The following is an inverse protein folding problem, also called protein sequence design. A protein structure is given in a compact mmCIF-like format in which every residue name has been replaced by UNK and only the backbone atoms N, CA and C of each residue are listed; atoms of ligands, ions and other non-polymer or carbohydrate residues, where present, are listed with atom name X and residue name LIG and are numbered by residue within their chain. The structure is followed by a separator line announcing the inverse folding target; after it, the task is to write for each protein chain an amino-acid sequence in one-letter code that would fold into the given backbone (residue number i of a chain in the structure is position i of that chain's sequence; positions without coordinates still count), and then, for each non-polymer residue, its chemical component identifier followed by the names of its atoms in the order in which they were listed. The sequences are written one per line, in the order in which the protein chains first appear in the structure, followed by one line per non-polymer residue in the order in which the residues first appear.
data_IF_363284736122
#
_entry.id   IF_363284736122
#
_cell.length_a   1.000
_cell.length_b   1.000
_cell.length_c   1.000
_cell.angle_alpha   90.00
_cell.angle_beta   90.00
_cell.angle_gamma   90.00
#
_symmetry.space_group_name_H-M   'P 1'
#
loop_
_entity.id
_entity.type
_entity.pdbx_description
1 polymer ?
#
# COMPACT_ATOMS: atom_id res chain seq x y z
N UNK A 1 -3.04 -17.91 5.59
CA UNK A 1 -4.34 -18.15 4.18
C UNK A 1 -3.13 -18.49 2.70
N UNK A 2 -3.32 -19.96 2.60
CA UNK A 2 -3.26 -20.17 1.42
C UNK A 2 -3.91 -20.63 0.34
N UNK A 3 -4.01 -19.68 -1.07
CA UNK A 3 -5.26 -20.07 -1.42
C UNK A 3 -5.12 -20.52 -2.98
N UNK A 4 -5.24 -21.43 -3.69
CA UNK A 4 -4.92 -22.03 -4.61
C UNK A 4 -5.65 -21.38 -5.71
N UNK A 5 -5.58 -20.26 -6.65
CA UNK A 5 -6.11 -20.02 -7.50
C UNK A 5 -7.40 -20.51 -8.61
N UNK A 6 -7.05 -21.50 -8.84
CA UNK A 6 -7.95 -22.61 -9.97
C UNK A 6 -9.14 -22.90 -10.16
N UNK A 7 -10.31 -22.56 -8.68
CA UNK A 7 -11.36 -22.79 -8.65
C UNK A 7 -12.57 -22.49 -7.41
N UNK A 8 -12.06 -20.77 -6.52
CA UNK A 8 -12.82 -20.32 -5.78
C UNK A 8 -12.42 -21.44 -4.19
N UNK A 9 -11.70 -21.98 -4.42
CA UNK A 9 -11.05 -22.52 -3.26
C UNK A 9 -10.40 -22.10 -2.34
N UNK A 10 -11.19 -21.60 -0.98
CA UNK A 10 -10.10 -20.93 -0.06
C UNK A 10 -10.31 -21.28 1.54
N UNK A 11 -9.14 -21.97 1.83
CA UNK A 11 -8.65 -22.91 3.02
C UNK A 11 -8.57 -22.09 4.29
N UNK A 12 -10.10 -21.98 5.48
CA UNK A 12 -9.26 -21.60 6.66
C UNK A 12 -9.43 -22.18 7.71
N UNK A 13 -8.07 -22.22 8.76
CA UNK A 13 -7.88 -23.30 9.57
C UNK A 13 -7.97 -23.14 11.42
N UNK A 14 -9.19 -23.92 11.81
CA UNK A 14 -9.60 -23.39 12.94
C UNK A 14 -9.21 -24.40 14.12
N UNK A 15 -9.12 -23.57 15.88
CA UNK A 15 -9.22 -24.43 16.67
C UNK A 15 -8.05 -25.00 17.19
N UNK A 16 -7.79 -25.49 18.32
CA UNK A 16 -6.07 -26.06 18.19
C UNK A 16 -6.44 -27.45 18.26
N UNK A 17 -5.23 -27.74 17.07
CA UNK A 17 -4.29 -29.41 17.03
C UNK A 17 -5.46 -29.80 15.93
N UNK A 18 -6.51 -29.27 14.98
CA UNK A 18 -7.26 -29.55 14.00
C UNK A 18 -6.91 -29.19 13.29
N UNK A 19 -6.48 -30.06 11.95
CA UNK A 19 -6.51 -28.91 10.66
C UNK A 19 -7.93 -29.02 10.06
N UNK A 20 -8.45 -27.85 9.67
CA UNK A 20 -10.04 -27.43 9.08
C UNK A 20 -9.26 -26.74 7.84
N UNK A 21 -10.49 -27.32 6.99
CA UNK A 21 -10.40 -27.06 5.34
C UNK A 21 -11.67 -27.20 5.18
N UNK A 22 -11.80 -25.32 4.95
CA UNK A 22 -13.35 -25.04 5.16
C UNK A 22 -13.48 -24.88 3.36
N UNK A 23 -14.62 -25.24 2.76
CA UNK A 23 -14.86 -24.89 1.25
C UNK A 23 -15.90 -23.65 1.41
N UNK A 24 -15.20 -22.41 0.65
CA UNK A 24 -16.32 -21.56 0.70
C UNK A 24 -16.91 -21.51 -0.81
N UNK A 25 -18.14 -21.48 -1.16
CA UNK A 25 -18.76 -21.43 -2.17
C UNK A 25 -19.53 -20.40 -2.67
N UNK A 26 -20.01 -19.77 -4.31
CA UNK A 26 -20.84 -19.35 -4.26
C UNK A 26 -20.18 -17.78 -4.10
N UNK A 27 -18.65 -17.77 -4.19
CA UNK A 27 -18.18 -16.39 -4.12
C UNK A 27 -17.98 -16.45 -6.16
N UNK A 28 -18.36 -15.16 -6.84
CA UNK A 28 -18.21 -15.09 -8.47
C UNK A 28 -16.85 -13.74 -8.47
N UNK A 29 -16.06 -14.17 -9.18
CA UNK A 29 -14.69 -13.28 -9.79
C UNK A 29 -16.05 -12.19 -10.74
N UNK A 30 -15.62 -10.98 -10.39
CA UNK A 30 -16.67 -9.45 -11.02
C UNK A 30 -15.10 -8.28 -11.51
N UNK A 31 -15.43 -7.29 -12.39
CA UNK A 31 -15.15 -6.20 -12.76
C UNK A 31 -16.21 -5.29 -13.07
N UNK A 32 -15.66 -4.09 -13.35
CA UNK A 32 -16.51 -2.72 -12.74
C UNK A 32 -16.31 -1.85 -14.29
N UNK A 33 -17.42 -1.12 -15.57
CA UNK A 33 -16.99 -0.48 -16.59
C UNK A 33 -18.02 0.49 -16.30
N UNK A 34 -17.39 1.83 -16.56
CA UNK A 34 -18.71 2.85 -16.82
C UNK A 34 -19.85 2.18 -17.63
N UNK A 35 -21.11 2.55 -17.03
CA UNK A 35 -22.29 2.45 -18.27
C UNK A 35 -22.39 3.49 -19.60
N UNK A 36 -22.27 2.61 -20.40
CA UNK A 36 -22.59 3.41 -21.58
C UNK A 36 -23.45 4.75 -21.95
N UNK A 37 -23.20 6.33 -22.53
CA UNK A 37 -24.11 7.46 -22.64
C UNK A 37 -25.29 6.68 -22.99
N UNK A 38 -26.38 6.90 -22.05
CA UNK A 38 -27.84 6.68 -22.42
C UNK A 38 -28.40 5.60 -21.67
N UNK A 39 -27.64 4.39 -20.96
CA UNK A 39 -27.34 3.28 -20.62
C UNK A 39 -28.82 3.07 -19.94
N UNK A 40 -29.66 2.53 -20.07
CA UNK A 40 -31.04 2.00 -19.11
C UNK A 40 -30.60 0.66 -18.43
N UNK A 41 -31.67 0.59 -17.35
CA UNK A 41 -32.01 -0.77 -16.69
C UNK A 41 -32.47 -1.84 -17.48
N UNK A 42 -33.10 -1.54 -18.55
CA UNK A 42 -34.00 -2.48 -19.37
C UNK A 42 -33.04 -2.99 -20.70
N UNK A 43 -31.35 -2.20 -20.93
CA UNK A 43 -30.62 -2.87 -21.59
C UNK A 43 -29.67 -4.02 -21.23
N UNK A 44 -29.91 -4.16 -19.94
CA UNK A 44 -28.97 -4.88 -19.52
C UNK A 44 -28.94 -6.44 -19.34
N UNK A 45 -30.22 -6.92 -19.91
CA UNK A 45 -30.14 -8.18 -20.73
C UNK A 45 -29.84 -8.14 -22.00
N UNK A 46 -29.82 -7.06 -22.82
CA UNK A 46 -29.61 -7.22 -24.48
C UNK A 46 -28.27 -6.84 -24.13
N UNK A 47 -27.05 -6.26 -23.36
CA UNK A 47 -25.72 -5.82 -23.20
C UNK A 47 -24.96 -7.56 -22.89
N UNK A 48 -25.82 -8.15 -21.90
CA UNK A 48 -25.66 -9.52 -21.52
C UNK A 48 -25.17 -9.96 -22.69
N UNK A 49 -26.34 -10.40 -23.75
CA UNK A 49 -26.39 -11.54 -24.45
C UNK A 49 -25.62 -11.29 -25.60
N UNK A 50 -25.24 -9.84 -26.14
CA UNK A 50 -24.36 -9.53 -26.92
C UNK A 50 -22.89 -9.46 -26.22
N UNK A 51 -22.47 -9.56 -25.35
CA UNK A 51 -20.83 -9.63 -24.62
C UNK A 51 -21.08 -11.43 -24.82
N UNK A 52 -21.73 -12.31 -23.94
CA UNK A 52 -22.04 -13.37 -24.22
C UNK A 52 -21.47 -14.32 -25.39
N UNK A 53 -21.73 -13.48 -26.79
CA UNK A 53 -21.44 -14.17 -27.71
C UNK A 53 -20.22 -13.99 -28.26
N UNK A 54 -19.72 -12.33 -28.27
CA UNK A 54 -18.21 -12.23 -28.22
C UNK A 54 -17.34 -13.08 -26.91
N UNK A 55 -17.87 -13.34 -25.94
CA UNK A 55 -16.59 -13.74 -25.25
C UNK A 55 -16.53 -15.53 -25.70
N UNK A 56 -17.91 -16.13 -25.78
CA UNK A 56 -18.03 -17.44 -26.25
C UNK A 56 -18.41 -17.67 -27.97
N UNK A 57 -17.82 -18.56 -28.97
CA UNK A 57 -17.90 -19.03 -29.85
C UNK A 57 -18.59 -20.60 -29.81
N UNK A 58 -19.18 -20.81 -28.77
CA UNK A 58 -19.64 -22.17 -28.30
C UNK A 58 -20.73 -21.83 -27.22
N UNK A 59 -21.71 -21.16 -26.97
CA UNK A 59 -23.17 -21.25 -26.17
C UNK A 59 -23.09 -21.58 -24.94
N UNK A 60 -21.90 -21.69 -24.00
CA UNK A 60 -21.67 -21.72 -22.54
C UNK A 60 -22.46 -20.12 -21.94
N UNK A 61 -22.85 -20.24 -21.47
CA UNK A 61 -23.40 -18.83 -20.24
C UNK A 61 -22.25 -18.94 -18.97
N UNK A 62 -21.24 -17.64 -19.50
CA UNK A 62 -20.17 -17.70 -18.98
C UNK A 62 -20.11 -16.21 -18.00
N UNK A 63 -21.79 -15.26 -18.42
CA UNK A 63 -21.52 -14.02 -17.95
C UNK A 63 -22.47 -14.73 -16.83
N UNK A 64 -22.49 -14.30 -15.57
CA UNK A 64 -23.70 -15.15 -14.70
C UNK A 64 -24.58 -13.65 -14.09
N UNK A 65 -24.16 -12.37 -14.22
CA UNK A 65 -24.99 -11.30 -13.53
C UNK A 65 -24.39 -9.78 -14.44
N UNK A 66 -24.94 -8.92 -14.45
CA UNK A 66 -24.76 -7.67 -14.61
C UNK A 66 -25.44 -6.83 -13.55
N UNK A 67 -24.71 -5.76 -12.67
CA UNK A 67 -25.57 -5.28 -12.07
C UNK A 67 -25.49 -3.55 -12.28
N UNK A 68 -26.20 -2.86 -12.43
CA UNK A 68 -26.01 -1.42 -12.40
C UNK A 68 -25.77 -0.84 -11.08
N UNK A 69 -24.94 -0.45 -10.94
CA UNK A 69 -24.48 0.67 -9.16
C UNK A 69 -23.31 1.87 -9.50
N UNK A 70 -24.10 2.61 -8.69
CA UNK A 70 -23.15 4.00 -8.74
C UNK A 70 -22.68 4.30 -7.66
N UNK A 71 -21.32 4.41 -8.45
CA UNK A 71 -20.52 4.54 -7.84
C UNK A 71 -19.18 5.91 -8.25
N UNK A 72 -17.85 5.54 -7.83
CA UNK A 72 -17.12 7.29 -8.21
C UNK A 72 -15.90 6.55 -8.07
N UNK A 73 -14.94 7.10 -9.45
CA UNK A 73 -13.80 6.81 -10.00
C UNK A 73 -12.76 7.50 -8.40
N UNK A 74 -11.79 6.20 -8.28
CA UNK A 74 -10.43 6.78 -7.06
C UNK A 74 -9.78 7.99 -7.92
N UNK A 75 -10.08 8.11 -9.07
CA UNK A 75 -8.93 9.14 -10.15
C UNK A 75 -9.84 10.62 -10.16
N UNK A 76 -9.24 11.27 -9.68
CA UNK A 76 -9.68 12.84 -9.67
C UNK A 76 -11.02 13.06 -9.36
N UNK A 77 -10.89 14.36 -8.82
CA UNK A 77 -12.48 14.78 -8.28
C UNK A 77 -13.51 15.32 -9.19
N UNK A 78 -14.41 14.95 -8.89
CA UNK A 78 -15.99 15.19 -10.01
C UNK A 78 -16.94 15.40 -9.05
N UNK A 79 -16.66 16.49 -8.08
CA UNK A 79 -17.71 17.17 -7.25
C UNK A 79 -18.25 15.71 -6.56
N UNK A 80 -17.83 14.85 -6.24
CA UNK A 80 -18.70 13.68 -5.45
C UNK A 80 -19.85 12.74 -6.04
N UNK A 81 -20.18 13.33 -7.36
CA UNK A 81 -21.35 12.66 -7.88
C UNK A 81 -20.96 11.22 -8.43
N UNK A 82 -21.50 10.57 -8.25
CA UNK A 82 -21.67 8.92 -8.46
C UNK A 82 -22.12 9.01 -9.71
N UNK A 83 -21.19 8.33 -10.60
CA UNK A 83 -21.66 7.90 -12.12
C UNK A 83 -22.24 6.10 -11.92
N UNK A 84 -23.06 5.69 -12.54
CA UNK A 84 -23.57 4.53 -13.27
C UNK A 84 -22.35 3.74 -14.16
N UNK A 85 -22.22 2.41 -12.82
CA UNK A 85 -21.44 1.37 -13.47
C UNK A 85 -21.80 -0.18 -13.49
N UNK A 86 -21.27 -0.97 -14.57
CA UNK A 86 -22.01 -2.28 -14.70
C UNK A 86 -21.03 -2.97 -13.97
N UNK A 87 -21.45 -3.49 -12.94
CA UNK A 87 -20.81 -4.65 -12.73
C UNK A 87 -20.87 -6.12 -13.18
N UNK A 88 -19.76 -6.56 -14.06
CA UNK A 88 -19.86 -7.70 -14.76
C UNK A 88 -19.46 -8.78 -14.07
N UNK A 89 -20.27 -9.58 -13.37
CA UNK A 89 -19.45 -10.90 -12.66
C UNK A 89 -19.83 -12.51 -13.58
N UNK A 90 -18.82 -12.97 -13.30
CA UNK A 90 -18.20 -14.30 -14.43
C UNK A 90 -18.29 -15.26 -12.95
N UNK A 91 -18.14 -16.62 -14.39
CA UNK A 91 -18.43 -17.53 -13.65
C UNK A 91 -16.98 -18.35 -13.16
N UNK A 92 -15.90 -18.14 -13.91
CA UNK A 92 -14.32 -18.63 -13.57
C UNK A 92 -13.44 -17.16 -13.81
N UNK A 93 -11.95 -17.07 -13.25
CA UNK A 93 -11.35 -16.09 -13.89
C UNK A 93 -11.21 -15.93 -14.79
N UNK A 94 -10.90 -17.47 -16.02
CA UNK A 94 -10.03 -16.93 -16.94
C UNK A 94 -11.31 -15.99 -18.05
N UNK A 95 -12.89 -16.37 -18.23
CA UNK A 95 -13.64 -15.99 -18.68
C UNK A 95 -13.41 -14.04 -18.28
N UNK A 96 -13.26 -13.94 -16.87
CA UNK A 96 -12.92 -12.60 -16.50
C UNK A 96 -12.07 -12.28 -17.57
N UNK A 97 -10.87 -12.47 -17.31
CA UNK A 97 -9.69 -12.00 -18.12
C UNK A 97 -9.68 -11.89 -19.92
N UNK A 98 -10.84 -12.82 -20.78
CA UNK A 98 -10.96 -12.94 -22.00
C UNK A 98 -12.18 -11.66 -21.76
N UNK A 99 -13.42 -11.37 -21.08
CA UNK A 99 -13.87 -10.41 -21.06
C UNK A 99 -13.26 -9.14 -21.15
N UNK A 100 -12.46 -9.09 -20.02
CA UNK A 100 -11.76 -7.86 -19.93
C UNK A 100 -10.69 -6.68 -20.90
N UNK A 101 -10.12 -8.39 -21.76
CA UNK A 101 -9.21 -8.02 -23.08
C UNK A 101 -10.21 -7.33 -23.90
N UNK A 102 -11.41 -7.90 -24.42
CA UNK A 102 -12.38 -7.95 -25.18
C UNK A 102 -12.67 -6.28 -25.32
N UNK A 103 -13.33 -5.90 -23.82
CA UNK A 103 -13.61 -4.61 -23.47
C UNK A 103 -12.31 -3.39 -23.75
N UNK A 104 -10.91 -4.14 -23.22
CA UNK A 104 -10.33 -3.09 -23.33
C UNK A 104 -9.65 -2.95 -24.85
N UNK A 105 -9.70 -3.53 -25.64
CA UNK A 105 -9.23 -3.69 -26.87
C UNK A 105 -10.15 -3.00 -27.63
N UNK A 106 -11.40 -2.59 -27.50
CA UNK A 106 -11.68 -2.13 -28.54
C UNK A 106 -13.21 -3.11 -29.28
N UNK A 107 -12.64 -4.52 -28.96
CA UNK A 107 -13.71 -5.77 -29.64
C UNK A 107 -14.82 -5.76 -29.49
N UNK A 108 -15.64 -4.82 -28.95
CA UNK A 108 -16.99 -5.28 -28.24
C UNK A 108 -17.55 -3.47 -28.86
N UNK A 109 -19.00 -3.90 -29.83
CA UNK A 109 -20.19 -3.10 -30.29
C UNK A 109 -21.35 -3.23 -29.58
N UNK A 110 -21.85 -2.57 -28.80
CA UNK A 110 -23.03 -2.41 -28.56
C UNK A 110 -24.09 -1.43 -28.80
N UNK A 111 -25.12 -2.05 -29.88
CA UNK A 111 -26.19 -0.91 -29.96
C UNK A 111 -25.46 -0.17 -31.42
N UNK A 112 -24.26 -0.75 -32.24
CA UNK A 112 -23.93 0.01 -33.41
C UNK A 112 -22.51 1.28 -32.76
N UNK A 113 -22.43 1.76 -31.39
CA UNK A 113 -21.15 1.98 -30.69
C UNK A 113 -20.48 0.85 -30.09
N UNK A 114 -18.89 1.35 -30.59
CA UNK A 114 -17.73 0.64 -30.04
C UNK A 114 -17.92 1.05 -28.88
N UNK A 115 -17.25 -0.21 -27.61
CA UNK A 115 -16.96 -0.12 -26.03
C UNK A 115 -15.71 -0.16 -26.18
N UNK A 116 -15.19 1.07 -26.21
CA UNK A 116 -13.47 1.14 -25.64
C UNK A 116 -13.60 2.01 -24.32
N UNK A 117 -13.72 1.14 -23.15
CA UNK A 117 -13.83 1.49 -22.13
C UNK A 117 -12.66 0.94 -21.14
N UNK A 118 -12.23 1.82 -19.74
CA UNK A 118 -11.00 1.42 -19.06
C UNK A 118 -12.27 0.44 -17.91
N UNK A 119 -11.36 -0.57 -17.85
CA UNK A 119 -11.78 -1.76 -16.84
C UNK A 119 -11.77 -1.04 -15.42
N UNK A 120 -12.36 -0.99 -14.13
CA UNK A 120 -12.17 -1.55 -12.93
C UNK A 120 -12.00 -2.41 -12.17
N UNK A 121 -11.32 -2.56 -11.23
CA UNK A 121 -10.92 -3.84 -10.33
C UNK A 121 -10.40 -5.19 -11.03
N UNK A 122 -10.22 -5.32 -12.38
CA UNK A 122 -10.06 -5.96 -12.89
C UNK A 122 -8.70 -6.72 -12.67
N UNK A 123 -7.63 -6.09 -12.50
CA UNK A 123 -6.36 -6.85 -11.94
C UNK A 123 -6.37 -7.18 -10.69
N UNK A 124 -7.23 -7.45 -9.72
CA UNK A 124 -7.11 -7.58 -8.46
C UNK A 124 -7.41 -9.40 -8.64
N UNK A 125 -6.37 -9.97 -7.37
CA UNK A 125 -6.34 -11.69 -7.37
C UNK A 125 -7.39 -12.17 -6.94
N UNK A 126 -8.41 -13.35 -7.13
CA UNK A 126 -9.75 -13.37 -6.83
C UNK A 126 -9.72 -13.81 -5.50
N UNK A 127 -8.67 -14.29 -4.78
CA UNK A 127 -8.53 -14.40 -3.58
C UNK A 127 -8.08 -13.17 -2.22
N UNK A 128 -7.56 -12.16 -2.99
CA UNK A 128 -7.53 -10.96 -2.38
C UNK A 128 -9.10 -10.16 -2.52
N UNK A 129 -9.66 -10.13 -3.56
CA UNK A 129 -11.01 -9.61 -3.63
C UNK A 129 -12.08 -10.29 -2.63
N UNK A 130 -12.00 -11.70 -2.73
CA UNK A 130 -12.89 -12.62 -1.31
C UNK A 130 -12.59 -11.88 -0.05
N UNK A 131 -10.99 -12.08 -0.08
CA UNK A 131 -11.27 -11.44 1.45
C UNK A 131 -11.73 -9.52 2.14
N UNK A 132 -11.08 -9.31 0.85
CA UNK A 132 -11.64 -7.43 0.76
C UNK A 132 -13.81 -7.81 0.85
N UNK A 133 -14.43 -8.01 0.30
CA UNK A 133 -15.57 -8.26 0.08
C UNK A 133 -16.56 -8.86 1.49
N UNK A 134 -15.95 -10.03 1.50
CA UNK A 134 -16.55 -10.79 2.64
C UNK A 134 -15.74 -10.00 4.15
N UNK A 135 -14.86 -9.32 4.14
CA UNK A 135 -14.47 -8.79 5.59
C UNK A 135 -13.40 -9.31 5.93
N UNK A 136 -12.82 -10.80 5.60
CA UNK A 136 -12.01 -11.73 5.70
C UNK A 136 -11.13 -10.85 6.44
N UNK A 137 -10.74 -10.08 7.57
CA UNK A 137 -9.70 -9.81 8.43
C UNK A 137 -9.37 -10.48 9.56
N UNK A 138 -7.88 -10.42 9.97
CA UNK A 138 -7.30 -11.12 11.23
C UNK A 138 -7.74 -10.31 12.53
N UNK A 139 -8.64 -10.37 13.30
CA UNK A 139 -8.79 -9.28 14.45
C UNK A 139 -7.60 -9.37 15.03
N UNK A 140 -7.85 -7.54 15.97
CA UNK A 140 -6.70 -7.36 16.66
C UNK A 140 -6.38 -8.17 17.63
N UNK A 141 -5.37 -8.04 18.08
CA UNK A 141 -5.05 -8.72 19.36
C UNK A 141 -5.23 -8.78 21.06
N UNK A 142 -6.71 -8.44 20.66
CA UNK A 142 -7.33 -7.69 22.01
C UNK A 142 -7.92 -9.14 22.52
N UNK A 143 -8.05 -9.42 23.63
CA UNK A 143 -9.29 -10.08 24.43
C UNK A 143 -8.85 -11.72 24.15
N UNK A 144 -9.89 -12.04 23.45
CA UNK A 144 -9.86 -13.64 23.33
C UNK A 144 -8.82 -14.16 21.29
N UNK A 145 -8.67 -13.07 21.11
CA UNK A 145 -8.01 -12.64 19.78
C UNK A 145 -6.03 -12.72 19.83
N UNK A 146 -5.86 -12.44 20.90
CA UNK A 146 -4.75 -12.01 21.46
C UNK A 146 -3.61 -13.81 21.19
N UNK A 147 -4.18 -14.47 21.34
CA UNK A 147 -3.81 -15.81 21.39
C UNK A 147 -3.90 -16.39 19.78
N UNK A 148 -2.12 -16.88 19.38
CA UNK A 148 -2.06 -17.41 18.00
C UNK A 148 -2.26 -19.21 18.36
N UNK A 149 -2.78 -19.47 17.44
CA UNK A 149 -3.05 -21.29 16.76
C UNK A 149 -1.94 -21.87 17.20
N UNK A 150 -1.69 -23.09 17.92
CA UNK A 150 -0.43 -23.54 17.86
C UNK A 150 -0.14 -24.40 16.80
N UNK A 151 0.85 -23.60 15.32
CA UNK A 151 1.20 -24.18 14.67
C UNK A 151 2.36 -25.15 14.84
N UNK A 152 2.18 -26.20 13.92
CA UNK A 152 3.30 -26.94 13.50
C UNK A 152 4.88 -26.48 12.50
N UNK A 153 5.64 -25.83 13.39
CA UNK A 153 6.62 -25.54 12.90
C UNK A 153 7.63 -26.67 11.98
N UNK A 154 7.78 -26.91 10.79
CA UNK A 154 8.94 -28.07 10.65
C UNK A 154 10.49 -27.45 9.72
N UNK A 155 11.15 -27.47 10.27
CA UNK A 155 12.77 -27.21 9.64
C UNK A 155 13.23 -28.51 9.49
N UNK A 156 14.25 -28.69 8.44
CA UNK A 156 14.95 -29.70 8.02
C UNK A 156 16.03 -29.60 7.08
N UNK A 157 17.14 -29.43 6.79
CA UNK A 157 17.98 -29.59 6.23
C UNK A 157 18.66 -30.77 5.74
N UNK A 158 19.17 -31.20 4.34
CA UNK A 158 19.53 -31.88 3.56
C UNK A 158 21.02 -31.76 3.06
N UNK A 159 21.75 -33.18 3.31
CA UNK A 159 22.89 -33.34 2.73
C UNK A 159 23.35 -34.22 1.54
N UNK A 160 24.11 -33.55 0.62
CA UNK A 160 24.02 -34.49 -0.80
C UNK A 160 25.56 -35.34 -0.92
N UNK A 161 25.59 -36.22 -0.97
CA UNK A 161 27.37 -36.50 -1.66
C UNK A 161 27.46 -36.20 -3.29
N UNK A 162 28.27 -34.89 -3.22
CA UNK A 162 28.33 -34.21 -4.22
C UNK A 162 29.85 -35.12 -4.99
N UNK A 163 30.16 -35.39 -6.36
CA UNK A 163 31.33 -35.38 -7.26
C UNK A 163 32.17 -34.56 -6.59
N UNK A 164 33.54 -34.86 -6.23
CA UNK A 164 34.87 -33.87 -6.44
C UNK A 164 34.86 -32.11 -6.84
N UNK A 165 34.93 -31.60 -6.92
CA UNK A 165 34.99 -30.43 -7.62
C UNK A 165 33.49 -30.22 -8.18
N UNK A 166 32.17 -30.68 -7.96
CA UNK A 166 31.11 -30.63 -8.84
C UNK A 166 30.24 -30.50 -7.62
N UNK A 167 29.39 -29.49 -8.53
CA UNK A 167 28.29 -28.83 -7.36
C UNK A 167 27.41 -29.94 -7.14
N UNK A 168 25.82 -30.63 -6.49
CA UNK A 168 25.91 -31.75 -6.59
C UNK A 168 24.53 -31.22 -7.59
N UNK A 169 24.01 -32.48 -8.17
CA UNK A 169 22.96 -32.62 -9.80
C UNK A 169 21.98 -33.62 -8.84
N UNK A 170 20.96 -33.00 -9.09
CA UNK A 170 20.01 -34.11 -8.26
C UNK A 170 19.60 -35.65 -8.78
N UNK A 171 20.33 -35.83 -9.94
CA UNK A 171 20.14 -36.90 -10.96
C UNK A 171 21.14 -38.06 -10.34
N UNK A 172 22.06 -37.13 -10.30
CA UNK A 172 23.75 -38.00 -9.60
C UNK A 172 24.00 -38.37 -8.04
N UNK A 173 24.03 -37.30 -7.85
CA UNK A 173 24.13 -37.02 -6.20
C UNK A 173 22.97 -37.43 -5.29
N UNK A 174 23.05 -38.57 -4.36
CA UNK A 174 22.05 -38.89 -4.02
C UNK A 174 22.32 -37.91 -2.48
N UNK A 175 20.89 -37.31 -1.65
CA UNK A 175 20.55 -37.24 -0.70
C UNK A 175 21.41 -38.40 0.46
N UNK A 176 22.22 -38.21 1.40
CA UNK A 176 22.68 -39.16 2.38
C UNK A 176 21.93 -38.85 4.07
N UNK A 177 21.75 -37.81 4.11
CA UNK A 177 21.94 -37.14 5.97
C UNK A 177 20.73 -35.95 5.78
N UNK A 178 20.20 -35.73 7.12
CA UNK A 178 19.36 -35.28 7.32
C UNK A 178 19.80 -34.40 8.71
N UNK A 179 20.87 -33.15 8.32
CA UNK A 179 21.47 -32.24 9.45
C UNK A 179 21.03 -31.66 11.00
N UNK A 180 20.72 -32.29 11.72
CA UNK A 180 19.73 -32.05 12.34
C UNK A 180 19.84 -30.81 13.02
N UNK A 181 21.63 -30.21 13.60
CA UNK A 181 22.17 -29.15 13.76
C UNK A 181 21.59 -28.00 13.05
N UNK A 182 22.05 -28.13 11.78
CA UNK A 182 21.71 -26.48 10.60
C UNK A 182 19.83 -26.65 10.57
N UNK A 183 19.19 -27.72 10.60
CA UNK A 183 17.91 -27.67 11.04
C UNK A 183 17.39 -27.07 11.85
N UNK A 184 18.24 -27.15 13.25
CA UNK A 184 17.45 -26.46 14.42
C UNK A 184 18.40 -24.95 14.36
N UNK A 185 19.14 -24.60 13.87
CA UNK A 185 19.48 -23.30 14.13
C UNK A 185 18.53 -22.18 13.04
N UNK A 186 17.48 -22.28 11.94
CA UNK A 186 17.07 -21.43 11.67
C UNK A 186 15.74 -21.87 12.80
N UNK A 187 15.14 -22.46 13.38
CA UNK A 187 14.30 -22.37 13.88
C UNK A 187 14.71 -21.57 15.05
N UNK A 188 15.69 -21.61 15.99
CA UNK A 188 16.00 -20.50 17.17
C UNK A 188 16.22 -19.01 16.43
N UNK A 189 16.46 -18.91 15.39
CA UNK A 189 16.38 -17.52 14.14
C UNK A 189 14.96 -17.14 14.09
N UNK A 190 14.41 -18.37 13.80
CA UNK A 190 13.42 -17.88 13.56
C UNK A 190 12.32 -17.43 15.04
N UNK A 191 12.53 -18.05 15.95
CA UNK A 191 12.23 -17.46 17.71
C UNK A 191 12.91 -16.20 17.90
N UNK A 192 14.26 -16.21 18.04
CA UNK A 192 14.82 -14.81 18.73
C UNK A 192 14.51 -13.81 17.89
N UNK A 193 14.35 -13.57 16.11
CA UNK A 193 14.09 -12.56 15.53
C UNK A 193 12.23 -12.29 15.68
N UNK A 194 11.64 -13.32 15.89
CA UNK A 194 10.29 -13.31 16.34
C UNK A 194 9.30 -12.94 14.80
N UNK A 195 10.06 -13.73 13.80
CA UNK A 195 9.89 -13.93 12.35
C UNK A 195 8.36 -14.11 12.24
N UNK A 196 7.85 -15.47 12.51
CA UNK A 196 6.50 -15.58 12.87
C UNK A 196 5.41 -14.66 13.33
N UNK A 197 5.62 -13.79 14.41
CA UNK A 197 4.83 -13.11 15.15
C UNK A 197 4.59 -11.25 14.32
N UNK A 198 5.60 -11.38 14.01
CA UNK A 198 6.03 -10.16 12.89
C UNK A 198 4.95 -9.86 11.96
N UNK A 199 5.26 -11.28 11.33
CA UNK A 199 4.87 -11.83 10.08
C UNK A 199 2.96 -11.56 10.25
N UNK A 200 2.52 -12.22 11.04
CA UNK A 200 1.45 -11.86 11.41
C UNK A 200 0.71 -11.07 11.50
N UNK A 201 0.98 -10.06 12.42
CA UNK A 201 1.33 -8.86 12.86
C UNK A 201 0.72 -8.10 11.27
N UNK A 202 1.74 -8.24 10.50
CA UNK A 202 2.39 -7.30 9.24
C UNK A 202 0.59 -7.89 8.36
N UNK A 203 0.53 -9.19 8.20
CA UNK A 203 -0.88 -9.46 7.71
C UNK A 203 -2.45 -9.21 8.18
N UNK A 204 -2.13 -9.07 9.28
CA UNK A 204 -3.22 -8.61 10.12
C UNK A 204 -3.31 -7.09 10.08
N UNK A 205 -2.62 -6.10 10.12
CA UNK A 205 -2.72 -4.23 9.43
C UNK A 205 -2.96 -4.24 8.06
N UNK A 206 -2.28 -5.16 7.40
CA UNK A 206 -2.26 -4.73 5.99
C UNK A 206 -3.09 -6.02 5.08
N UNK A 207 -4.02 -6.48 5.60
CA UNK A 207 -5.02 -7.55 5.69
C UNK A 207 -4.86 -8.60 4.16
N UNK A 208 -3.05 -8.69 4.57
CA UNK A 208 -2.78 -9.69 3.01
C UNK A 208 -2.57 -11.10 3.20
N UNK A 209 -2.72 -12.13 2.91
CA UNK A 209 -2.45 -13.53 3.31
C UNK A 209 -0.83 -13.56 3.77
N UNK A 210 -1.21 -14.62 4.79
CA UNK A 210 0.44 -14.35 5.00
C UNK A 210 1.71 -15.12 3.86
N UNK A 211 1.12 -15.63 2.83
CA UNK A 211 2.15 -15.94 1.93
C UNK A 211 2.44 -14.43 0.93
N UNK A 212 1.62 -13.65 0.46
CA UNK A 212 2.05 -12.69 -0.05
C UNK A 212 3.24 -11.75 0.79
N UNK A 213 3.70 -11.93 1.76
CA UNK A 213 4.42 -11.22 3.21
C UNK A 213 6.08 -12.01 2.34
N UNK A 214 5.84 -12.92 1.89
CA UNK A 214 7.48 -13.80 1.63
C UNK A 214 7.36 -13.45 0.28
N UNK A 215 6.52 -13.87 -0.80
CA UNK A 215 6.48 -13.83 -2.37
C UNK A 215 6.22 -12.28 -2.71
N UNK A 216 5.58 -11.10 -2.35
CA UNK A 216 5.01 -10.35 -2.76
C UNK A 216 5.78 -8.83 -2.11
N UNK A 217 6.18 -8.05 -2.93
CA UNK A 217 6.67 -6.72 -2.58
C UNK A 217 5.61 -5.67 -1.79
N UNK A 218 6.36 -4.84 -1.07
CA UNK A 218 5.18 -3.60 -0.45
C UNK A 218 3.86 -3.19 -1.40
N UNK A 219 3.76 -2.92 -2.67
CA UNK A 219 3.01 -2.90 -3.54
C UNK A 219 1.26 -3.73 -2.93
N UNK A 220 1.67 -4.34 -3.06
CA UNK A 220 0.25 -5.53 -2.77
C UNK A 220 -0.31 -5.39 -0.93
N UNK A 221 0.59 -5.08 0.07
CA UNK A 221 -0.04 -4.43 0.96
C UNK A 221 -0.82 -2.94 1.12
N UNK A 222 -0.38 -1.46 -0.17
CA UNK A 222 -0.79 -0.95 -0.31
C UNK A 222 -2.47 -0.91 -0.55
N UNK A 223 -2.00 -2.04 -1.81
CA UNK A 223 -3.14 -2.10 -2.75
C UNK A 223 -4.52 -2.86 -1.64
N UNK A 224 -4.00 -3.52 -1.23
CA UNK A 224 -5.19 -4.52 -0.19
C UNK A 224 -5.63 -3.29 0.67
N UNK A 225 -5.53 -2.48 1.39
CA UNK A 225 -5.74 -1.56 2.17
C UNK A 225 -6.25 -0.06 1.64
N UNK A 226 -5.68 0.00 0.37
CA UNK A 226 -6.74 1.09 -0.85
C UNK A 226 -8.05 0.64 -0.79
N UNK A 227 -8.34 -0.99 -1.23
CA UNK A 227 -9.08 -1.00 -2.04
C UNK A 227 -10.33 -1.47 -0.79
N UNK A 228 -9.69 -1.95 0.19
CA UNK A 228 -10.66 -2.08 1.61
C UNK A 228 -11.25 -0.22 1.88
N UNK A 229 -10.64 0.49 1.71
CA UNK A 229 -11.31 2.09 2.01
C UNK A 229 -12.27 2.49 0.89
N UNK A 230 -11.71 2.04 -0.01
CA UNK A 230 -12.07 2.20 -1.38
C UNK A 230 -14.00 1.39 -1.16
N UNK A 231 -13.71 0.60 -0.67
CA UNK A 231 -15.20 -0.03 -1.03
C UNK A 231 -16.09 0.61 -0.03
N UNK A 232 -15.60 0.88 1.47
CA UNK A 232 -16.48 1.64 2.20
C UNK A 232 -16.87 3.12 1.97
N UNK A 233 -16.60 3.45 0.99
CA UNK A 233 -16.86 4.96 0.83
C UNK A 233 -17.43 4.66 -0.91
N UNK A 234 -17.95 3.60 -1.44
CA UNK A 234 -18.01 3.49 -2.66
C UNK A 234 -17.45 3.83 -4.33
N UNK A 235 -15.83 3.87 -3.76
CA UNK A 235 -15.03 4.05 -4.92
C UNK A 235 -15.17 2.89 -5.56
N UNK A 236 -14.70 3.04 -6.97
CA UNK A 236 -13.78 2.19 -7.94
C UNK A 236 -12.15 2.32 -8.22
N UNK A 237 -11.91 1.59 -8.30
CA UNK A 237 -10.38 1.70 -8.67
C UNK A 237 -10.31 0.87 -9.54
N UNK A 238 -9.35 2.22 -11.09
CA UNK A 238 -9.29 1.61 -12.17
C UNK A 238 -7.96 0.81 -12.66
N UNK A 239 -7.74 -0.34 -13.44
CA UNK A 239 -7.13 -1.08 -13.57
C UNK A 239 -5.82 -0.48 -14.40
N UNK A 240 -5.24 0.16 -14.54
CA UNK A 240 -4.29 0.70 -15.00
C UNK A 240 -3.26 -0.62 -16.08
N UNK A 241 -2.76 -0.34 -17.18
CA UNK A 241 -2.23 -1.34 -17.66
C UNK A 241 -0.61 -0.76 -16.87
N UNK A 242 0.51 -1.10 -16.99
CA UNK A 242 1.74 -0.72 -16.49
C UNK A 242 2.05 -0.06 -18.25
N UNK A 243 2.34 1.37 -18.44
CA UNK A 243 2.69 1.77 -19.55
C UNK A 243 4.09 1.94 -19.48
N UNK A 244 4.67 0.88 -20.30
CA UNK A 244 6.15 0.54 -20.39
C UNK A 244 6.63 1.88 -21.02
N UNK A 245 7.53 2.36 -20.32
CA UNK A 245 8.05 3.40 -21.24
C UNK A 245 7.58 5.00 -20.57
N UNK A 246 6.88 5.18 -19.57
CA UNK A 246 6.83 6.34 -19.44
C UNK A 246 7.38 6.88 -18.13
N UNK A 247 8.49 5.76 -17.56
CA UNK A 247 9.68 6.54 -15.90
C UNK A 247 10.34 7.69 -16.66
N UNK A 248 9.68 8.75 -16.86
CA UNK A 248 10.72 9.72 -16.70
C UNK A 248 11.12 10.05 -15.13
N UNK A 249 12.14 10.15 -14.36
CA UNK A 249 12.97 10.23 -13.59
C UNK A 249 12.52 11.24 -12.73
N UNK A 250 11.52 11.96 -11.73
CA UNK A 250 11.31 13.03 -10.67
C UNK A 250 12.25 13.71 -9.69
N UNK A 251 12.54 14.30 -9.97
CA UNK A 251 13.45 15.34 -9.13
C UNK A 251 12.80 14.57 -7.33
N UNK A 252 13.89 13.86 -6.64
CA UNK A 252 13.68 13.06 -5.21
C UNK A 252 14.37 14.36 -4.45
N UNK A 253 14.64 13.85 -3.28
CA UNK A 253 15.14 14.60 -2.11
C UNK A 253 16.22 15.14 -2.58
N UNK A 254 16.19 16.41 -1.44
CA UNK A 254 17.22 17.27 -1.53
C UNK A 254 18.27 17.21 -0.28
N UNK A 255 19.78 16.91 -0.61
CA UNK A 255 20.41 17.06 0.18
C UNK A 255 21.34 18.34 0.38
N UNK A 256 21.73 18.91 1.92
CA UNK A 256 22.20 19.91 2.10
C UNK A 256 23.85 19.82 1.86
N UNK A 257 24.47 20.38 1.38
CA UNK A 257 25.77 20.18 0.82
C UNK A 257 26.48 20.31 2.19
N UNK A 258 27.30 19.11 2.41
CA UNK A 258 28.07 19.27 3.66
C UNK A 258 29.34 20.69 3.94
N UNK A 259 29.46 21.26 4.95
CA UNK A 259 30.77 21.59 5.60
C UNK A 259 31.53 20.26 5.99
N UNK A 260 32.61 19.90 5.12
CA UNK A 260 32.96 19.02 5.84
C UNK A 260 34.44 18.97 6.29
N UNK A 261 34.56 18.59 7.81
CA UNK A 261 35.38 18.74 8.88
C UNK A 261 35.24 18.03 9.89
N UNK A 262 36.45 18.05 10.89
CA UNK A 262 36.49 17.24 12.20
C UNK A 262 35.83 18.59 12.90
N UNK A 263 34.51 17.66 13.52
CA UNK A 263 33.60 19.26 14.62
C UNK A 263 34.16 18.13 16.33
N UNK A 264 34.87 19.14 17.20
CA UNK A 264 34.98 19.03 18.35
C UNK A 264 33.88 19.80 18.99
N UNK A 265 32.70 19.87 18.79
CA UNK A 265 31.51 20.68 19.12
C UNK A 265 30.47 19.58 19.29
N UNK A 266 29.79 19.71 20.31
CA UNK A 266 28.14 18.95 20.03
C UNK A 266 27.33 19.79 19.02
N UNK A 267 26.67 18.84 18.11
CA UNK A 267 26.49 18.89 16.36
C UNK A 267 24.64 18.06 17.63
N UNK A 268 23.68 19.13 17.00
CA UNK A 268 22.67 18.39 17.48
C UNK A 268 21.85 18.49 15.75
N UNK A 269 21.42 17.11 16.02
CA UNK A 269 20.62 16.37 14.76
C UNK A 269 18.81 16.81 15.14
N UNK A 270 18.60 17.50 13.97
CA UNK A 270 16.64 17.48 14.15
C UNK A 270 16.37 16.77 13.23
N UNK A 271 14.95 15.97 13.30
CA UNK A 271 14.33 15.44 12.40
C UNK A 271 13.11 15.25 12.20
N UNK A 272 12.29 15.34 11.30
CA UNK A 272 10.68 15.28 11.14
C UNK A 272 10.43 13.76 10.95
N UNK A 273 9.46 13.33 12.18
CA UNK A 273 9.14 11.99 12.54
C UNK A 273 8.17 11.79 11.39
N UNK A 274 8.47 11.24 10.38
CA UNK A 274 7.69 10.48 9.10
C UNK A 274 6.92 11.85 8.20
N UNK A 275 8.04 12.69 7.70
CA UNK A 275 8.21 13.42 6.79
C UNK A 275 6.81 13.07 5.52
N UNK A 276 7.16 12.26 5.23
CA UNK A 276 6.00 12.08 3.70
C UNK A 276 5.12 11.78 4.18
N UNK A 277 4.69 10.97 5.30
CA UNK A 277 3.60 11.00 5.47
C UNK A 277 2.84 12.12 6.45
N UNK A 278 3.12 12.50 6.70
CA UNK A 278 3.05 13.93 7.19
C UNK A 278 2.53 15.05 6.27
N UNK A 279 2.93 15.07 5.36
CA UNK A 279 3.04 16.09 3.59
C UNK A 279 1.73 15.69 3.58
N UNK A 280 1.71 14.40 3.42
CA UNK A 280 0.40 14.11 2.40
C UNK A 280 -0.53 14.19 3.16
N UNK A 281 -0.89 13.90 4.75
CA UNK A 281 -1.96 14.45 5.58
C UNK A 281 -1.96 15.62 5.13
N UNK A 282 -1.34 16.47 5.69
CA UNK A 282 -1.05 18.14 5.99
C UNK A 282 -1.72 18.63 4.46
N UNK A 283 -1.05 18.14 3.55
CA UNK A 283 -1.84 18.91 2.66
C UNK A 283 -2.57 18.08 1.56
N UNK A 284 -2.94 16.99 2.34
CA UNK A 284 -4.52 16.08 2.05
C UNK A 284 -4.08 15.63 0.40
N UNK A 285 -2.96 15.07 0.20
CA UNK A 285 -2.51 14.92 -1.59
C UNK A 285 -2.87 13.36 -1.35
N UNK A 286 -3.79 13.02 -2.47
CA UNK A 286 -4.88 11.87 -2.62
C UNK A 286 -4.91 11.86 -3.80
N UNK A 287 -5.11 10.29 -4.65
CA UNK A 287 -5.98 10.53 -5.65
C UNK A 287 -7.31 11.08 -6.09
N UNK A 288 -8.19 11.11 -5.44
CA UNK A 288 -9.65 10.95 -4.98
C UNK A 288 -9.76 13.31 -4.55
N UNK A 289 -8.31 13.67 -4.63
CA UNK A 289 -8.60 15.13 -4.58
C UNK A 289 -7.91 15.61 -5.23
N UNK A 290 -7.11 15.11 -6.52
CA UNK A 290 -6.32 15.30 -7.55
C UNK A 290 -7.55 16.43 -8.17
N UNK A 291 -7.34 17.52 -9.31
CA UNK A 291 -7.99 18.04 -9.48
C UNK A 291 -7.43 18.72 -10.97
N UNK A 292 -8.52 18.69 -12.34
CA UNK A 292 -8.06 19.00 -13.22
C UNK A 292 -8.50 20.56 -13.53
N UNK A 293 -8.02 21.98 -14.14
CA UNK A 293 -8.52 22.90 -14.17
C UNK A 293 -10.02 23.11 -14.74
N UNK A 294 -10.01 22.17 -15.67
CA UNK A 294 -11.72 21.74 -16.41
C UNK A 294 -12.41 21.79 -15.02
N UNK A 295 -12.27 21.15 -13.64
CA UNK A 295 -12.91 20.48 -12.75
C UNK A 295 -13.05 22.06 -11.98
N UNK A 296 -12.46 22.73 -11.85
CA UNK A 296 -12.42 24.00 -11.46
C UNK A 296 -13.12 25.25 -11.61
N UNK A 297 -13.44 24.97 -13.31
CA UNK A 297 -14.21 26.09 -13.67
C UNK A 297 -15.44 25.76 -13.71
N UNK A 298 -15.84 24.21 -14.15
CA UNK A 298 -16.93 23.49 -13.69
C UNK A 298 -17.68 23.46 -12.70
N UNK A 299 -16.79 23.13 -11.14
CA UNK A 299 -17.00 23.34 -9.78
C UNK A 299 -17.34 24.31 -9.51
N UNK A 300 -16.87 25.98 -10.03
CA UNK A 300 -16.09 26.97 -9.57
C UNK A 300 -15.92 27.15 -8.24
N UNK A 301 -14.47 26.14 -8.45
CA UNK A 301 -13.80 26.01 -7.08
C UNK A 301 -12.89 27.48 -6.68
N UNK A 302 -12.82 27.85 -5.43
CA UNK A 302 -11.62 28.79 -5.14
C UNK A 302 -10.38 28.03 -4.42
N UNK A 303 -9.56 29.28 -5.45
CA UNK A 303 -7.97 29.16 -4.94
C UNK A 303 -8.25 29.41 -3.07
N UNK A 304 -6.75 28.46 -2.28
CA UNK A 304 -7.01 28.77 -0.97
C UNK A 304 -7.67 28.46 -0.15
N UNK A 305 -9.08 28.47 -0.80
CA UNK A 305 -10.21 27.85 0.37
C UNK A 305 -10.81 26.44 0.00
N UNK A 306 -10.62 25.85 -1.37
CA UNK A 306 -11.21 24.55 -1.58
C UNK A 306 -10.45 23.58 -2.00
N UNK A 307 -9.15 24.20 -3.15
CA UNK A 307 -7.98 23.92 -3.57
C UNK A 307 -6.93 24.27 -3.40
N UNK A 308 -5.53 23.46 -3.27
CA UNK A 308 -4.21 24.10 -3.07
C UNK A 308 -3.49 23.83 -4.65
N UNK A 309 -2.61 24.37 -5.24
CA UNK A 309 -1.49 24.14 -6.01
C UNK A 309 -0.44 23.68 -5.15
N UNK A 310 0.64 22.81 -5.71
CA UNK A 310 1.75 21.78 -4.95
C UNK A 310 3.10 22.78 -5.58
N UNK A 311 4.10 22.53 -4.78
CA UNK A 311 5.33 23.71 -5.43
C UNK A 311 6.05 22.61 -6.27
N UNK A 312 5.24 21.91 -7.05
CA UNK A 312 6.12 21.47 -7.79
C UNK A 312 5.68 21.77 -9.01
N UNK A 313 6.69 21.90 -9.91
CA UNK A 313 6.88 22.74 -11.57
C UNK A 313 5.81 22.24 -12.42
N UNK A 314 4.61 21.26 -12.12
CA UNK A 314 3.73 20.86 -13.22
C UNK A 314 2.62 21.40 -12.29
N UNK A 315 2.64 22.13 -11.20
CA UNK A 315 1.65 23.22 -10.82
C UNK A 315 0.37 22.25 -10.45
N UNK A 316 0.65 21.16 -9.95
CA UNK A 316 -0.72 20.07 -9.47
C UNK A 316 -1.60 20.77 -8.41
N UNK A 317 -2.89 20.05 -8.65
CA UNK A 317 -4.09 20.98 -8.11
C UNK A 317 -4.82 19.74 -7.23
N UNK A 318 -5.09 20.04 -5.75
CA UNK A 318 -5.36 18.80 -4.79
C UNK A 318 -6.60 19.82 -4.11
N UNK A 319 -8.04 19.29 -3.94
CA UNK A 319 -8.85 19.52 -3.19
C UNK A 319 -8.63 19.02 -1.62
N UNK A 320 -9.84 19.41 -1.01
CA UNK A 320 -9.72 19.21 0.78
C UNK A 320 -10.08 18.02 1.39
N UNK A 321 -10.64 16.98 0.93
CA UNK A 321 -11.52 16.05 1.05
C UNK A 321 -10.56 14.25 0.90
N UNK A 322 -11.22 13.21 1.78
CA UNK A 322 -10.63 12.40 2.01
C UNK A 322 -10.49 10.92 1.42
N UNK A 323 -9.36 10.36 0.80
CA UNK A 323 -9.27 8.92 1.03
C UNK A 323 -7.93 8.32 1.58
N UNK A 324 -6.95 9.34 1.01
CA UNK A 324 -5.21 8.37 1.66
C UNK A 324 -5.26 8.70 2.84
N UNK A 325 -5.32 10.09 2.99
CA UNK A 325 -5.09 10.92 4.65
C UNK A 325 -5.64 9.81 5.58
N UNK A 326 -6.59 9.00 5.85
CA UNK A 326 -7.31 8.23 6.46
C UNK A 326 -6.86 6.73 6.67
N UNK A 327 -6.32 6.45 5.62
CA UNK A 327 -5.50 5.20 6.04
C UNK A 327 -4.30 5.57 6.59
N UNK A 328 -3.30 6.61 6.53
CA UNK A 328 -2.09 6.97 6.83
C UNK A 328 -2.25 7.33 8.49
N UNK A 329 -3.28 8.11 8.48
CA UNK A 329 -4.24 8.41 10.02
C UNK A 329 -4.20 6.70 10.82
N UNK A 330 -4.75 5.83 10.19
CA UNK A 330 -5.36 4.92 10.93
C UNK A 330 -3.74 4.20 11.13
N UNK A 331 -3.00 4.30 9.95
CA UNK A 331 -1.47 3.27 10.72
C UNK A 331 -0.51 4.47 11.06
N UNK A 332 -0.53 5.37 11.19
CA UNK A 332 -0.23 6.57 12.23
C UNK A 332 -0.74 6.40 13.71
N UNK A 333 -1.68 6.15 13.56
CA UNK A 333 -2.99 6.09 15.16
C UNK A 333 -2.32 4.79 15.71
N UNK A 334 -2.25 3.81 14.89
CA UNK A 334 -1.96 2.35 14.96
C UNK A 334 -0.23 2.06 15.68
N UNK A 335 0.69 3.09 15.00
CA UNK A 335 2.04 3.27 15.73
C UNK A 335 2.32 4.00 16.93
N UNK A 336 1.26 5.13 17.10
CA UNK A 336 1.31 5.86 18.54
C UNK A 336 0.88 5.15 19.38
N UNK A 337 -0.54 4.49 19.23
CA UNK A 337 -0.81 3.26 20.15
C UNK A 337 0.22 2.28 20.43
N UNK A 338 0.74 1.30 19.66
CA UNK A 338 1.98 0.14 19.76
C UNK A 338 3.33 0.81 20.38
N UNK A 339 3.54 2.01 20.03
CA UNK A 339 4.65 2.86 21.07
C UNK A 339 4.11 3.28 22.35
N UNK A 340 2.94 3.71 22.38
CA UNK A 340 2.27 3.59 24.11
C UNK A 340 2.25 2.66 24.54
N UNK A 341 1.62 1.47 24.24
CA UNK A 341 1.46 0.27 25.11
C UNK A 341 2.60 -0.17 25.20
N UNK A 342 3.93 -0.49 24.15
CA UNK A 342 4.77 -1.01 24.41
C UNK A 342 5.47 -0.40 25.59
N UNK A 343 5.89 0.81 26.20
CA UNK A 343 6.12 1.55 27.00
C UNK A 343 5.56 0.78 28.51
N UNK A 344 4.50 1.04 28.97
CA UNK A 344 4.05 0.03 30.08
C UNK A 344 3.63 -1.39 29.96
N UNK A 345 3.97 -1.89 28.83
CA UNK A 345 3.90 -3.32 29.17
C UNK A 345 5.30 -4.52 29.31
N UNK A 346 4.99 -5.23 30.38
CA UNK A 346 5.80 -5.97 30.77
C UNK A 346 5.76 -7.51 30.43
N UNK A 347 4.89 -8.02 30.20
CA UNK A 347 4.79 -9.14 29.22
C UNK A 347 5.76 -9.18 28.49
N UNK A 348 6.32 -10.28 28.08
CA UNK A 348 7.81 -10.43 26.94
C UNK A 348 7.12 -10.96 25.54
N UNK A 349 6.31 -11.35 25.68
CA UNK A 349 5.31 -12.09 24.78
C UNK A 349 4.76 -11.01 23.58
N UNK A 350 3.73 -10.17 24.74
CA UNK A 350 2.95 -8.82 24.28
C UNK A 350 3.71 -8.12 23.73
N UNK A 351 4.56 -7.67 24.49
CA UNK A 351 6.01 -6.23 24.37
C UNK A 351 6.40 -6.53 22.58
N UNK A 352 6.79 -7.59 22.38
CA UNK A 352 6.80 -8.16 21.08
C UNK A 352 6.11 -8.19 20.01
N UNK A 353 5.09 -8.15 20.12
CA UNK A 353 3.94 -8.46 19.31
C UNK A 353 3.79 -6.97 19.23
N UNK A 354 4.24 -6.06 19.75
CA UNK A 354 3.71 -4.60 20.19
C UNK A 354 4.98 -4.01 19.35
N UNK A 355 6.14 -4.79 19.64
CA UNK A 355 7.91 -3.87 19.09
C UNK A 355 7.40 -4.36 17.25
N UNK A 356 7.09 -5.46 17.12
CA UNK A 356 6.41 -6.24 16.07
C UNK A 356 5.96 -5.47 14.84
N UNK A 357 4.59 -4.42 15.80
CA UNK A 357 3.51 -4.04 15.27
C UNK A 357 4.27 -2.25 14.51
N UNK A 358 5.01 -2.05 15.67
CA UNK A 358 5.97 -0.32 16.01
C UNK A 358 6.65 -0.69 14.67
N UNK A 359 7.39 -1.66 14.65
CA UNK A 359 8.28 -1.66 13.50
C UNK A 359 7.74 -1.71 12.40
N UNK A 360 6.65 -2.17 12.26
CA UNK A 360 6.09 -1.96 10.84
C UNK A 360 5.47 -0.51 10.58
N UNK A 361 4.84 -0.46 11.33
CA UNK A 361 3.90 1.04 10.86
C UNK A 361 5.54 2.55 10.76
N UNK A 362 6.12 2.09 11.10
CA UNK A 362 7.57 2.82 10.58
C UNK A 362 8.27 2.70 9.05
N UNK A 363 7.68 1.27 8.35
CA UNK A 363 8.47 1.22 7.15
C UNK A 363 7.69 1.78 5.88
N UNK A 364 8.22 3.14 5.75
CA UNK A 364 7.43 4.07 4.78
C UNK A 364 7.43 3.48 3.66
N UNK A 365 7.72 1.91 3.21
CA UNK A 365 8.32 1.70 1.80
C UNK A 365 7.12 1.42 1.17
N UNK A 366 6.47 1.89 -0.05
CA UNK A 366 5.29 1.13 -0.71
C UNK A 366 5.09 2.35 -2.38
N UNK A 367 5.73 1.65 -2.90
CA UNK A 367 5.31 2.95 -3.99
C UNK A 367 3.84 2.28 -5.14
N UNK A 368 2.87 3.79 -5.03
CA UNK A 368 2.07 3.79 -5.21
C UNK A 368 1.99 4.46 -7.01
N UNK A 369 1.49 4.00 -7.78
CA UNK A 369 1.92 4.76 -8.90
C UNK A 369 1.14 6.11 -9.54
N UNK A 370 2.01 7.15 -8.61
CA UNK A 370 1.11 8.46 -8.90
C UNK A 370 2.39 9.33 -8.81
N UNK A 371 3.13 9.70 -9.80
CA UNK A 371 4.09 10.35 -10.02
C UNK A 371 4.06 11.90 -9.63
N UNK A 372 2.80 12.32 -9.71
CA UNK A 372 2.58 13.80 -9.45
C UNK A 372 2.03 13.83 -8.29
N UNK A 373 1.52 12.81 -7.58
CA UNK A 373 1.55 12.82 -5.53
C UNK A 373 3.20 12.93 -5.59
N UNK A 374 3.88 11.89 -5.62
CA UNK A 374 5.15 11.64 -5.30
C UNK A 374 5.98 12.91 -6.01
N UNK A 375 5.95 13.65 -6.80
CA UNK A 375 6.91 14.95 -6.84
C UNK A 375 6.18 15.28 -6.33
N UNK A 376 4.97 16.26 -5.80
CA UNK A 376 4.42 17.21 -4.89
C UNK A 376 4.93 17.00 -3.46
N UNK A 377 5.44 15.54 -2.85
CA UNK A 377 5.26 15.24 -1.68
C UNK A 377 6.65 15.36 -1.75
N UNK A 378 8.05 15.27 -2.68
CA UNK A 378 9.34 15.44 -2.64
C UNK A 378 9.65 17.16 -2.61
N UNK A 379 8.79 17.68 -3.15
CA UNK A 379 8.87 19.27 -3.75
C UNK A 379 8.85 20.17 -2.00
N UNK A 380 7.54 19.35 -1.32
CA UNK A 380 7.30 20.17 -0.26
C UNK A 380 8.61 19.66 0.93
N UNK A 381 9.03 18.53 1.10
CA UNK A 381 10.17 18.29 1.90
C UNK A 381 11.75 19.10 1.14
N UNK A 382 11.36 19.18 0.11
CA UNK A 382 13.04 19.81 -0.47
C UNK A 382 12.58 21.44 0.10
N UNK A 383 11.09 22.12 0.04
CA UNK A 383 10.74 23.57 0.74
C UNK A 383 10.95 23.59 2.45
N UNK A 384 10.51 22.53 2.92
CA UNK A 384 10.47 22.07 4.76
C UNK A 384 11.61 22.30 5.10
N UNK A 385 12.69 21.45 4.54
CA UNK A 385 14.56 21.42 4.91
C UNK A 385 14.91 22.56 4.33
N UNK A 386 14.53 23.92 3.70
CA UNK A 386 15.75 24.80 3.27
C UNK A 386 14.71 25.97 3.80
N UNK A 387 13.41 25.77 4.55
CA UNK A 387 13.17 26.58 5.53
C UNK A 387 13.26 26.68 6.90
N UNK A 388 13.64 25.28 7.18
CA UNK A 388 14.26 24.90 8.83
C UNK A 388 15.44 25.47 8.55
N UNK A 389 16.56 25.06 7.48
CA UNK A 389 17.94 25.27 8.11
C UNK A 389 17.69 26.80 8.01
N UNK A 390 16.67 28.09 7.39
CA UNK A 390 16.47 29.65 6.94
C UNK A 390 15.97 29.95 8.26
N UNK A 391 15.28 29.26 8.95
CA UNK A 391 14.31 29.58 10.88
C UNK A 391 15.57 29.14 11.78
N UNK A 392 16.29 28.26 11.43
CA UNK A 392 17.36 27.77 12.29
C UNK A 392 18.64 28.95 12.34
N UNK A 393 19.32 29.07 11.20
CA UNK A 393 19.86 30.12 11.37
C UNK A 393 19.37 31.69 11.38
N UNK A 394 18.27 31.89 10.72
CA UNK A 394 18.32 33.39 11.26
C UNK A 394 18.07 33.36 12.67
N UNK A 395 17.36 32.34 13.39
CA UNK A 395 16.40 33.11 14.74
C UNK A 395 17.97 32.63 15.57
N UNK A 396 18.24 31.60 15.83
CA UNK A 396 19.71 31.52 17.00
C UNK A 396 21.23 32.51 16.48
N UNK A 397 20.77 33.67 16.24
CA UNK A 397 22.10 34.45 16.07
C UNK A 397 22.40 35.67 17.14
N UNK A 398 23.38 36.31 17.38
CA UNK A 398 24.42 36.56 18.34
C UNK A 398 23.06 37.94 18.33
N UNK A 399 22.81 38.40 17.17
CA UNK A 399 22.01 39.86 17.18
C UNK A 399 20.40 39.39 18.18
N UNK A 400 20.14 38.03 18.16
CA UNK A 400 19.21 37.50 18.57
C UNK A 400 19.24 37.42 20.32
N UNK A 401 20.19 37.53 20.05
CA UNK A 401 20.88 37.74 22.24
C UNK A 401 21.34 35.97 22.25
N UNK A 402 21.32 35.47 21.23
CA UNK A 402 22.32 34.09 21.34
C UNK A 402 23.84 34.25 22.01
N UNK A 403 24.62 33.33 22.67
CA UNK A 403 26.23 33.00 22.86
C UNK A 403 26.56 33.08 20.87
N UNK A 404 26.20 32.50 20.03
CA UNK A 404 26.70 32.56 19.21
C UNK A 404 25.43 32.14 17.57
N UNK A 405 26.57 32.16 16.25
CA UNK A 405 25.65 32.16 15.45
C UNK A 405 25.36 30.70 15.26
N UNK A 406 24.22 29.97 15.12
CA UNK A 406 23.71 28.53 14.87
C UNK A 406 24.09 28.61 13.22
N UNK A 407 24.79 27.50 12.63
CA UNK A 407 25.08 27.47 11.33
C UNK A 407 24.21 25.58 11.30
N UNK A 408 23.92 25.42 9.99
CA UNK A 408 23.60 24.20 9.80
C UNK A 408 24.58 23.51 8.79
N UNK A 409 25.69 22.62 9.24
CA UNK A 409 26.83 21.89 8.73
C UNK A 409 26.17 20.65 7.93
N UNK A 410 25.00 20.27 7.99
CA UNK A 410 24.83 19.04 6.67
C UNK A 410 22.83 18.79 7.23
N UNK A 411 22.37 18.17 6.11
CA UNK A 411 21.16 18.05 6.15
C UNK A 411 20.59 16.95 4.89
N UNK A 412 19.89 15.88 5.53
CA UNK A 412 19.72 14.85 4.51
C UNK A 412 18.32 14.29 4.57
N UNK A 413 17.84 15.32 3.86
CA UNK A 413 15.89 14.40 3.22
C UNK A 413 15.42 15.46 3.99
N UNK A 414 14.80 14.64 5.29
CA UNK A 414 14.06 15.25 6.68
C UNK A 414 14.69 15.25 7.80
N UNK A 415 16.13 15.59 7.49
CA UNK A 415 17.16 15.92 8.76
C UNK A 415 18.38 17.26 8.50
N UNK A 416 18.32 18.04 10.13
CA UNK A 416 19.51 19.00 9.97
C UNK A 416 20.53 18.64 11.16
N UNK A 417 21.50 19.12 10.82
CA UNK A 417 22.04 19.13 11.63
C UNK A 417 22.90 20.28 11.77
N UNK A 418 22.93 20.79 13.26
CA UNK A 418 22.90 22.08 13.24
C UNK A 418 24.39 22.36 14.39
N UNK A 419 24.90 23.29 14.17
CA UNK A 419 25.95 23.39 15.51
C UNK A 419 25.80 25.24 15.47
N UNK A 420 25.29 24.56 17.00
CA UNK A 420 24.96 26.06 18.23
C UNK A 420 26.01 26.85 18.48
N UNK A 421 27.35 26.41 18.52
CA UNK A 421 28.30 26.52 18.52
C UNK A 421 29.23 26.90 20.58
N UNK A 422 28.00 26.59 21.20
CA UNK A 422 28.00 25.60 22.58
C UNK A 422 29.23 24.52 22.33
N UNK A 423 30.18 24.57 23.83
CA UNK A 423 31.24 23.28 24.09
C UNK A 423 30.77 22.40 24.60
N UNK A 424 29.33 23.05 25.88
CA UNK A 424 28.66 21.48 26.32
C UNK A 424 27.18 20.87 25.42
N UNK A 425 27.40 19.38 26.19
CA UNK A 425 26.15 19.04 25.44
C UNK A 425 25.07 19.36 26.09
N UNK A 426 25.06 19.49 27.45
CA UNK A 426 23.83 20.29 27.97
C UNK A 426 22.95 20.98 27.56
N UNK A 427 23.75 22.41 27.11
CA UNK A 427 22.99 23.73 26.76
C UNK A 427 22.91 23.42 25.35
N UNK A 428 23.75 22.57 24.81
CA UNK A 428 23.38 22.48 23.35
C UNK A 428 22.09 21.25 23.09
N UNK A 429 21.82 20.73 23.83
CA UNK A 429 20.27 19.59 23.90
C UNK A 429 18.94 20.59 24.74
N UNK A 430 19.36 21.55 25.05
CA UNK A 430 18.46 22.65 25.47
C UNK A 430 18.19 23.86 24.51
N UNK A 431 18.70 24.27 23.76
CA UNK A 431 18.80 25.19 22.78
C UNK A 431 17.91 24.16 21.58
#
# INVERSE_FOLDING_TARGET
MEAQESTGRTQIWARPNIPVLCYVKGFLPYFYIPAPNGFKSGDVAEFKSSLEQEISSGGRELLNKIEVKFKETIQGYHGKQKCPFLKLSFVDTKTLNVARRIVEDGKFTFKGREITEMTFESNLKYVLRFMIDCKLISHPPEGNWLKIAPLRILSFDIECAGRKGIFPEATQDPVIQIANMDAYLPQRLMDKLMCLINYLEMARVTGVPFNYLLSRGQQIKVISQLYRKAIEQDFVIPARKNVEGTDEPFEGATVIDPEKGFYNVPITTLDFSSLYPSIMMAHNLCYTTMVDQREIDNLNLKNDSDYIITPYQSGDIFTTRRLLPSILEDLLSARKKAKADLKNETDPFKRAVLDGLYGFTGASAGQMPCLEISASVTAYGRQMIEQTKREVESRFTIENGYTHDAQVIYGDTDSVMVKFGVDNLVDAMKL
#
